data_IF_851520658310
#
_entry.id   IF_851520658310
#
_cell.length_a   1.000
_cell.length_b   1.000
_cell.length_c   1.000
_cell.angle_alpha   90.00
_cell.angle_beta   90.00
_cell.angle_gamma   90.00
#
_symmetry.space_group_name_H-M   'P 1'
#
loop_
_entity.id
_entity.type
_entity.pdbx_description
1 polymer ?
#
# COMPACT_ATOMS: atom_id res chain seq x y z
N UNK A 1 -13.96 14.09 23.80
CA UNK A 1 -13.19 13.41 24.74
C UNK A 1 -13.20 12.11 24.81
N UNK A 2 -14.40 11.99 25.58
CA UNK A 2 -15.05 10.86 26.35
C UNK A 2 -14.90 9.50 25.32
N UNK A 3 -14.65 9.73 23.84
CA UNK A 3 -15.10 8.64 22.62
C UNK A 3 -13.16 8.51 22.42
N UNK A 4 -12.37 9.11 22.28
CA UNK A 4 -11.58 9.15 22.22
C UNK A 4 -10.33 8.80 23.16
N UNK A 5 -10.58 8.99 24.14
CA UNK A 5 -9.79 8.57 25.29
C UNK A 5 -9.39 7.42 25.68
N UNK A 6 -9.99 6.24 25.06
CA UNK A 6 -9.73 4.65 25.23
C UNK A 6 -8.81 4.43 23.98
N UNK A 7 -8.71 5.17 23.00
CA UNK A 7 -7.80 4.82 22.46
C UNK A 7 -6.53 5.70 22.06
N UNK A 8 -6.96 7.21 22.92
CA UNK A 8 -5.61 7.76 22.49
C UNK A 8 -4.01 7.78 22.81
N UNK A 9 -3.93 7.16 23.32
CA UNK A 9 -2.72 6.64 23.56
C UNK A 9 -2.16 5.13 23.01
N UNK A 10 -3.05 4.26 22.85
CA UNK A 10 -2.96 2.18 22.38
C UNK A 10 -3.27 3.06 20.96
N UNK A 11 -3.93 3.69 20.17
CA UNK A 11 -4.63 3.83 18.65
C UNK A 11 -4.44 5.22 18.22
N UNK A 12 -2.91 6.03 18.77
CA UNK A 12 -2.44 6.89 18.55
C UNK A 12 -3.11 7.81 17.30
N UNK A 13 -2.31 6.91 15.95
CA UNK A 13 -2.36 7.62 14.96
C UNK A 13 -3.81 7.23 14.37
N UNK A 14 -4.77 6.49 14.28
CA UNK A 14 -6.09 6.26 14.10
C UNK A 14 -6.87 7.32 15.36
N UNK A 15 -6.71 7.74 16.31
CA UNK A 15 -6.94 8.74 17.07
C UNK A 15 -7.03 10.05 16.74
N UNK A 16 -5.97 10.35 16.31
CA UNK A 16 -5.14 11.67 15.64
C UNK A 16 -6.30 11.84 14.06
N UNK A 17 -6.48 10.96 13.62
CA UNK A 17 -6.62 10.99 12.46
C UNK A 17 -8.24 11.63 12.62
N UNK A 18 -8.82 10.27 13.48
CA UNK A 18 -10.17 10.61 13.81
C UNK A 18 -11.17 11.83 14.31
N UNK A 19 -9.75 12.43 15.28
CA UNK A 19 -9.97 14.17 15.74
C UNK A 19 -9.80 14.96 14.63
N UNK A 20 -9.08 14.43 12.95
CA UNK A 20 -9.10 15.58 12.42
C UNK A 20 -10.30 15.96 11.23
N UNK A 21 -10.47 14.13 11.19
CA UNK A 21 -12.17 14.40 10.11
C UNK A 21 -13.49 15.08 11.19
N UNK A 22 -14.05 14.66 12.32
CA UNK A 22 -14.01 15.72 13.32
C UNK A 22 -13.47 17.23 13.42
N UNK A 23 -12.73 17.63 13.37
CA UNK A 23 -12.70 19.24 12.82
C UNK A 23 -13.05 19.49 11.26
N UNK A 24 -12.60 18.77 10.32
CA UNK A 24 -12.92 18.99 9.15
C UNK A 24 -14.74 18.63 8.70
N UNK A 25 -15.27 18.18 9.49
CA UNK A 25 -16.68 18.59 9.54
C UNK A 25 -17.15 19.65 10.02
N UNK A 26 -17.31 19.99 11.47
CA UNK A 26 -16.92 21.36 11.95
C UNK A 26 -16.75 22.71 11.58
N UNK A 27 -15.98 22.62 10.94
CA UNK A 27 -15.55 23.80 9.65
C UNK A 27 -16.61 23.59 8.53
N UNK A 28 -16.95 22.91 7.95
CA UNK A 28 -17.86 22.90 6.77
C UNK A 28 -19.19 22.86 7.49
N UNK A 29 -19.60 22.32 8.72
CA UNK A 29 -20.73 22.66 9.27
C UNK A 29 -21.12 24.93 9.30
N UNK A 30 -19.93 24.87 9.96
CA UNK A 30 -19.88 26.09 10.34
C UNK A 30 -19.82 27.05 9.12
N UNK A 31 -19.49 26.69 8.12
CA UNK A 31 -19.33 27.24 6.70
C UNK A 31 -20.58 27.35 5.77
N UNK A 32 -21.81 26.56 6.78
CA UNK A 32 -23.28 26.01 6.01
C UNK A 32 -23.83 26.88 7.50
N UNK A 33 -23.10 27.58 8.16
CA UNK A 33 -24.30 28.83 9.11
C UNK A 33 -24.66 27.91 9.83
N UNK A 34 -24.07 26.58 10.57
CA UNK A 34 -24.80 26.08 11.68
C UNK A 34 -24.09 26.59 13.01
N UNK A 35 -24.56 26.64 14.49
CA UNK A 35 -24.12 27.13 15.27
C UNK A 35 -23.35 25.78 15.75
N UNK A 36 -21.87 25.86 15.38
CA UNK A 36 -21.25 24.93 16.08
C UNK A 36 -19.53 25.01 16.83
N UNK A 37 -19.13 24.60 17.95
CA UNK A 37 -18.31 24.87 18.83
C UNK A 37 -17.09 24.09 17.60
N UNK A 38 -16.20 25.61 16.95
CA UNK A 38 -15.17 25.48 16.31
C UNK A 38 -14.18 25.17 17.00
N UNK A 39 -13.98 25.73 18.66
CA UNK A 39 -12.32 25.10 19.26
C UNK A 39 -12.95 23.82 20.20
N UNK A 40 -14.11 22.70 19.82
CA UNK A 40 -14.02 21.31 20.00
C UNK A 40 -12.94 20.81 20.29
N UNK A 41 -12.57 20.48 18.97
CA UNK A 41 -11.29 19.71 18.62
C UNK A 41 -9.94 19.97 19.24
N UNK A 42 -9.49 21.20 19.06
CA UNK A 42 -8.90 21.77 20.10
C UNK A 42 -8.77 21.73 21.56
N UNK A 43 -9.93 21.91 22.41
CA UNK A 43 -9.95 21.42 23.76
C UNK A 43 -10.39 19.97 24.15
N UNK A 44 -10.47 19.42 23.13
CA UNK A 44 -10.55 17.94 22.99
C UNK A 44 -9.13 17.23 23.41
N UNK A 45 -8.29 17.58 22.46
CA UNK A 45 -7.11 17.87 22.39
C UNK A 45 -6.21 18.44 23.40
N UNK A 46 -6.23 19.49 23.94
CA UNK A 46 -5.61 19.83 25.36
C UNK A 46 -6.37 18.83 26.57
N UNK A 47 -7.69 18.54 26.74
CA UNK A 47 -7.85 17.78 27.53
C UNK A 47 -7.90 15.99 27.43
N UNK A 48 -7.12 15.75 26.36
CA UNK A 48 -6.67 14.48 25.82
C UNK A 48 -5.16 14.19 26.35
N UNK A 49 -4.41 15.45 26.31
CA UNK A 49 -2.85 15.63 26.06
C UNK A 49 -2.16 14.87 25.31
N UNK A 50 -0.72 15.24 25.38
CA UNK A 50 0.20 14.89 24.47
C UNK A 50 0.10 12.97 24.35
N UNK A 51 0.20 12.96 23.07
CA UNK A 51 0.81 11.37 22.66
C UNK A 51 1.97 11.04 22.83
N UNK A 52 2.35 9.74 23.33
CA UNK A 52 3.51 9.58 23.84
C UNK A 52 3.87 8.30 23.17
N UNK A 53 3.15 8.13 21.52
CA UNK A 53 3.25 7.05 20.45
C UNK A 53 4.75 6.96 20.07
N UNK A 54 5.23 6.27 19.97
CA UNK A 54 6.76 5.95 18.99
C UNK A 54 5.86 5.52 17.61
N UNK A 55 6.25 5.51 16.59
CA UNK A 55 6.02 5.59 15.30
C UNK A 55 6.75 4.32 15.15
N UNK A 56 5.87 2.96 14.94
CA UNK A 56 6.63 1.83 14.05
C UNK A 56 6.40 2.12 12.49
N UNK A 57 7.60 1.98 11.94
CA UNK A 57 7.90 2.30 10.73
C UNK A 57 7.00 0.77 10.05
N UNK A 58 6.98 0.54 9.22
CA UNK A 58 6.36 -0.66 8.35
C UNK A 58 8.25 -1.12 8.53
N UNK A 59 8.33 -2.40 8.92
CA UNK A 59 8.85 -3.55 8.55
C UNK A 59 9.49 -4.12 7.00
N UNK A 60 10.87 -3.20 6.76
CA UNK A 60 11.10 -3.23 5.28
C UNK A 60 12.84 -4.13 5.49
N UNK A 61 12.79 -5.20 4.58
CA UNK A 61 13.87 -6.34 4.07
C UNK A 61 15.48 -5.34 3.92
N UNK A 62 16.36 -5.57 4.70
CA UNK A 62 17.57 -4.98 4.52
C UNK A 62 18.27 -5.44 3.11
N UNK A 63 19.23 -3.98 2.58
CA UNK A 63 19.05 -4.18 1.08
C UNK A 63 19.80 -5.78 0.85
N UNK A 64 20.67 -5.84 1.73
CA UNK A 64 21.66 -7.05 1.44
C UNK A 64 20.95 -8.81 1.36
N UNK A 65 19.94 -8.44 1.95
CA UNK A 65 18.81 -9.50 1.67
C UNK A 65 18.05 -9.92 1.02
N UNK A 66 17.87 -8.42 -0.10
CA UNK A 66 16.63 -8.65 -1.23
C UNK A 66 17.14 -9.36 -2.56
N UNK A 67 18.54 -9.40 -2.89
CA UNK A 67 18.69 -10.36 -4.22
C UNK A 67 18.68 -11.61 -3.61
N UNK A 68 19.00 -11.81 -2.02
CA UNK A 68 18.84 -13.91 -1.61
C UNK A 68 17.30 -13.91 -1.77
N UNK A 69 16.70 -13.06 -1.51
CA UNK A 69 14.98 -13.09 -1.54
C UNK A 69 14.55 -13.40 -2.49
N UNK A 70 14.55 -12.57 -3.59
CA UNK A 70 14.28 -12.25 -4.76
C UNK A 70 14.56 -13.60 -5.74
N UNK A 71 15.88 -14.25 -5.33
CA UNK A 71 16.22 -15.75 -6.12
C UNK A 71 15.58 -16.89 -5.43
N UNK A 72 15.33 -16.38 -4.15
CA UNK A 72 14.25 -17.86 -3.66
C UNK A 72 12.90 -17.65 -4.28
N UNK A 73 12.39 -16.12 -4.52
CA UNK A 73 11.32 -15.94 -4.76
C UNK A 73 10.67 -16.56 -6.77
N UNK A 74 11.87 -17.17 -7.23
CA UNK A 74 12.03 -17.46 -8.37
C UNK A 74 11.76 -19.14 -8.83
N UNK A 75 11.74 -19.88 -7.60
CA UNK A 75 11.90 -21.07 -7.13
C UNK A 75 10.41 -21.21 -6.75
N UNK A 76 9.60 -19.80 -6.04
CA UNK A 76 8.43 -20.65 -5.50
C UNK A 76 7.26 -20.33 -6.75
N UNK A 77 6.37 -21.31 -6.78
CA UNK A 77 5.33 -21.43 -8.02
C UNK A 77 4.21 -20.68 -7.58
N UNK A 78 3.65 -20.06 -8.67
CA UNK A 78 2.06 -19.18 -7.97
C UNK A 78 2.43 -17.74 -8.45
N UNK A 79 1.11 -16.82 -8.51
CA UNK A 79 0.86 -15.59 -8.63
C UNK A 79 1.44 -14.54 -7.84
N UNK A 80 1.63 -15.51 -6.53
CA UNK A 80 2.02 -14.22 -5.31
C UNK A 80 3.48 -13.82 -5.33
N UNK A 81 4.28 -14.74 -5.68
CA UNK A 81 5.76 -14.66 -5.59
C UNK A 81 5.84 -14.17 -7.35
N UNK A 82 5.34 -14.04 -8.20
CA UNK A 82 4.85 -13.23 -9.24
C UNK A 82 5.69 -11.99 -8.99
N UNK A 83 4.01 -11.44 -8.38
CA UNK A 83 3.83 -10.49 -8.04
C UNK A 83 4.67 -9.59 -7.10
N UNK A 84 5.08 -10.27 -6.11
CA UNK A 84 6.09 -9.83 -5.48
C UNK A 84 7.76 -9.40 -6.09
N UNK A 85 8.09 -10.39 -7.39
CA UNK A 85 8.90 -10.40 -8.42
C UNK A 85 9.07 -8.79 -8.80
N UNK A 86 7.65 -8.60 -9.36
CA UNK A 86 7.18 -7.81 -10.00
C UNK A 86 6.95 -6.13 -9.49
N UNK A 87 7.02 -6.39 -8.35
CA UNK A 87 7.15 -5.29 -7.02
C UNK A 87 8.31 -5.04 -6.64
N UNK A 88 8.91 -5.79 -6.64
CA UNK A 88 10.73 -5.50 -6.12
C UNK A 88 11.19 -4.90 -7.52
N UNK A 89 11.03 -4.91 -8.79
CA UNK A 89 11.45 -4.57 -9.86
C UNK A 89 10.96 -3.39 -10.16
N UNK A 90 9.85 -3.05 -10.08
CA UNK A 90 9.31 -1.80 -10.57
C UNK A 90 9.21 -0.44 -8.93
N UNK A 91 9.48 -1.21 -7.84
CA UNK A 91 9.38 -0.29 -6.64
C UNK A 91 7.74 0.22 -6.16
N UNK A 92 6.83 -0.34 -7.26
CA UNK A 92 5.31 0.50 -7.59
C UNK A 92 5.02 -0.25 -6.38
N UNK A 93 3.67 0.80 -5.85
CA UNK A 93 2.76 0.33 -5.19
C UNK A 93 2.23 -0.83 -4.77
N UNK A 94 1.90 -1.70 -3.81
CA UNK A 94 1.25 -2.93 -3.78
C UNK A 94 -0.07 -2.76 -4.56
N UNK A 95 -0.36 -1.94 -4.05
CA UNK A 95 -2.14 -1.75 -5.25
C UNK A 95 -2.31 -1.48 -6.22
N UNK A 96 -1.05 -1.30 -6.77
CA UNK A 96 -0.58 -0.96 -8.29
C UNK A 96 -0.15 -2.02 -9.14
N UNK A 97 0.68 -2.64 -7.93
CA UNK A 97 0.94 -3.79 -8.80
C UNK A 97 -0.19 -5.58 -9.04
N UNK A 98 -0.84 -4.99 -7.74
CA UNK A 98 -1.96 -6.05 -7.61
C UNK A 98 -3.20 -5.69 -8.34
N UNK A 99 -3.18 -4.81 -9.33
CA UNK A 99 -4.07 -4.26 -10.30
C UNK A 99 -3.61 -4.32 -11.68
N UNK A 100 -2.34 -4.45 -11.34
CA UNK A 100 -1.71 -4.47 -13.01
C UNK A 100 -2.38 -5.00 -14.33
N UNK A 101 -2.82 -4.63 -15.05
CA UNK A 101 -3.56 -4.96 -16.57
C UNK A 101 -2.22 -5.16 -17.69
N UNK A 102 -2.46 -6.48 -18.62
CA UNK A 102 -1.70 -5.91 -19.36
C UNK A 102 -2.03 -5.16 -21.03
N UNK A 103 -3.27 -4.76 -20.97
CA UNK A 103 -3.34 -3.61 -21.48
C UNK A 103 -2.44 -2.07 -21.12
N UNK A 104 -2.05 -2.12 -19.95
CA UNK A 104 -1.11 -0.96 -19.47
C UNK A 104 0.11 -1.26 -19.89
N UNK A 105 0.58 -2.25 -20.41
CA UNK A 105 2.59 -2.58 -21.43
C UNK A 105 2.03 -2.34 -22.21
N UNK A 106 2.82 -1.66 -23.20
CA UNK A 106 3.61 -1.45 -24.50
C UNK A 106 4.61 -1.28 -24.32
N UNK A 107 5.37 -2.72 -24.98
CA UNK A 107 6.79 -2.82 -25.45
C UNK A 107 7.39 -2.72 -24.06
N UNK A 108 8.55 -2.07 -23.57
CA UNK A 108 9.00 -2.03 -22.01
C UNK A 108 8.67 -1.10 -21.45
N UNK A 109 7.16 -0.58 -21.32
CA UNK A 109 6.57 0.46 -20.33
C UNK A 109 5.85 0.26 -19.85
N UNK A 110 5.47 -0.02 -18.48
CA UNK A 110 4.21 -0.48 -18.01
C UNK A 110 3.31 1.42 -17.57
N UNK A 111 2.65 1.81 -17.93
CA UNK A 111 1.56 3.06 -17.43
C UNK A 111 0.54 2.73 -16.96
N UNK A 112 0.48 3.47 -15.65
CA UNK A 112 -0.32 3.95 -15.06
C UNK A 112 -1.34 4.58 -15.37
N UNK A 113 -2.40 5.18 -15.19
CA UNK A 113 -3.48 5.88 -15.39
C UNK A 113 -4.00 6.93 -14.13
N UNK A 114 -4.01 8.08 -14.29
CA UNK A 114 -3.93 9.06 -13.28
C UNK A 114 -4.95 8.80 -12.18
N UNK A 115 -6.27 7.94 -12.50
CA UNK A 115 -7.31 7.59 -11.60
C UNK A 115 -6.53 6.28 -10.66
N UNK A 116 -5.52 5.92 -11.53
CA UNK A 116 -4.85 4.12 -10.04
C UNK A 116 -3.62 4.87 -9.53
N UNK A 117 -3.22 6.16 -9.71
CA UNK A 117 -2.52 7.13 -8.77
C UNK A 117 -2.36 7.41 -7.85
N UNK A 118 -1.99 7.61 -6.78
CA UNK A 118 -1.85 8.30 -5.51
C UNK A 118 -2.21 9.99 -5.69
N UNK A 119 -1.74 10.29 -6.81
CA UNK A 119 -1.28 11.82 -6.84
C UNK A 119 -2.34 12.45 -8.10
N UNK A 120 -2.84 11.54 -8.76
CA UNK A 120 -4.08 12.03 -10.07
C UNK A 120 -3.38 11.91 -11.07
N UNK A 121 -1.89 11.38 -11.08
CA UNK A 121 -1.11 11.66 -12.36
C UNK A 121 -0.73 10.23 -13.14
N UNK A 122 -0.56 10.55 -14.54
CA UNK A 122 -0.08 9.36 -15.20
C UNK A 122 1.54 9.73 -14.79
N UNK A 123 1.40 7.83 -14.54
CA UNK A 123 2.94 7.50 -14.23
C UNK A 123 3.23 6.09 -15.12
N UNK A 124 4.85 6.70 -15.76
CA UNK A 124 5.18 5.69 -16.78
C UNK A 124 6.49 5.39 -16.20
N UNK A 125 6.23 3.14 -16.05
CA UNK A 125 7.55 2.85 -15.47
C UNK A 125 8.34 1.80 -16.48
N UNK A 126 9.55 2.27 -16.71
CA UNK A 126 10.22 1.45 -17.93
C UNK A 126 10.28 0.31 -17.13
N UNK A 127 10.02 -0.99 -17.94
CA UNK A 127 10.41 -2.34 -17.20
C UNK A 127 11.90 -3.24 -17.75
N UNK A 128 12.60 -3.38 -17.12
CA UNK A 128 13.57 -4.25 -17.31
C UNK A 128 13.53 -5.37 -17.97
N UNK A 129 14.25 -6.18 -18.64
CA UNK A 129 14.28 -7.42 -18.70
C UNK A 129 13.64 -8.90 -18.15
N UNK A 130 14.20 -8.77 -16.98
CA UNK A 130 13.57 -8.96 -15.85
C UNK A 130 12.38 -9.06 -15.49
N UNK A 131 11.98 -8.06 -15.56
CA UNK A 131 10.34 -7.50 -15.31
C UNK A 131 9.51 -8.18 -16.70
N UNK A 132 10.09 -7.57 -17.72
CA UNK A 132 9.18 -8.21 -18.79
C UNK A 132 8.85 -10.02 -18.78
N UNK A 133 10.21 -10.58 -18.44
CA UNK A 133 10.23 -12.12 -18.09
C UNK A 133 8.78 -12.44 -17.09
N UNK A 134 8.75 -11.30 -16.07
CA UNK A 134 7.67 -11.62 -15.20
C UNK A 134 6.06 -11.23 -15.68
N UNK A 135 6.52 -10.24 -16.49
CA UNK A 135 4.78 -10.03 -17.24
C UNK A 135 4.42 -11.47 -18.14
N UNK A 136 5.98 -12.06 -19.05
CA UNK A 136 5.32 -13.46 -19.67
C UNK A 136 5.08 -14.44 -18.70
N UNK A 137 5.67 -14.83 -17.73
CA UNK A 137 5.58 -15.89 -16.63
C UNK A 137 3.99 -15.41 -16.46
N UNK A 138 3.57 -14.05 -15.87
CA UNK A 138 2.48 -13.91 -15.66
C UNK A 138 1.21 -13.93 -16.40
N UNK A 139 1.22 -14.06 -18.22
CA UNK A 139 0.18 -14.04 -19.44
C UNK A 139 0.31 -15.55 -19.31
N UNK A 140 1.05 -16.62 -19.08
CA UNK A 140 0.85 -18.16 -18.77
C UNK A 140 -0.41 -18.60 -18.20
N UNK A 141 -0.53 -17.81 -16.78
CA UNK A 141 -1.59 -18.04 -16.09
C UNK A 141 -2.54 -17.32 -15.68
N UNK A 142 -2.72 -16.55 -16.96
CA UNK A 142 -3.44 -15.18 -16.51
C UNK A 142 -4.74 -15.76 -17.38
N UNK A 143 -5.99 -15.75 -16.84
CA UNK A 143 -7.44 -15.87 -18.02
C UNK A 143 -8.06 -14.47 -17.91
N UNK A 144 -8.05 -13.24 -17.51
CA UNK A 144 -8.57 -12.33 -17.57
C UNK A 144 -8.00 -10.82 -17.59
N UNK A 145 -7.21 -10.31 -18.60
CA UNK A 145 -6.33 -9.50 -18.85
C UNK A 145 -5.45 -8.62 -17.36
N UNK A 146 -6.08 -8.82 -16.02
CA UNK A 146 -4.52 -8.74 -15.07
C UNK A 146 -3.83 -9.58 -15.08
N UNK A 147 -1.93 -8.96 -14.91
CA UNK A 147 -0.92 -9.72 -14.82
C UNK A 147 -1.40 -11.07 -13.49
N UNK A 148 -1.71 -10.60 -12.20
CA UNK A 148 -1.81 -11.13 -11.30
C UNK A 148 -3.01 -11.95 -10.66
N UNK A 149 -3.83 -12.49 -11.31
CA UNK A 149 -4.82 -13.22 -10.94
C UNK A 149 -5.16 -14.11 -9.84
N UNK A 150 -6.23 -13.61 -8.97
CA UNK A 150 -6.69 -14.96 -7.81
C UNK A 150 -7.87 -15.89 -8.80
N UNK A 151 -7.93 -17.24 -7.72
CA UNK A 151 -9.08 -18.02 -8.43
C UNK A 151 -10.16 -16.94 -8.85
N UNK A 152 -10.71 -17.44 -9.97
CA UNK A 152 -11.90 -17.16 -10.69
C UNK A 152 -11.65 -16.27 -11.12
N UNK A 153 -10.46 -15.97 -11.81
CA UNK A 153 -9.63 -14.34 -12.15
C UNK A 153 -9.82 -12.76 -11.85
N UNK A 154 -10.68 -12.85 -10.45
CA UNK A 154 -10.28 -11.91 -10.07
C UNK A 154 -8.86 -11.42 -9.75
N UNK A 155 -8.73 -9.99 -9.20
CA UNK A 155 -7.42 -9.47 -8.79
C UNK A 155 -7.09 -9.72 -7.67
N UNK A 156 -5.62 -10.24 -7.16
CA UNK A 156 -4.99 -10.47 -6.49
C UNK A 156 -5.80 -9.57 -5.19
N UNK A 157 -6.19 -10.38 -4.08
CA UNK A 157 -6.40 -9.73 -2.85
C UNK A 157 -5.28 -8.76 -2.22
N UNK A 158 -5.39 -7.91 -1.49
CA UNK A 158 -4.61 -6.73 -1.09
C UNK A 158 -3.94 -7.38 0.27
N UNK A 159 -4.45 -8.32 0.97
CA UNK A 159 -3.31 -8.90 1.84
C UNK A 159 -2.35 -10.21 0.80
N UNK A 160 -2.45 -10.75 0.09
CA UNK A 160 -1.95 -12.04 -0.21
C UNK A 160 -0.81 -11.30 0.06
N UNK A 161 0.19 -10.89 -1.25
CA UNK A 161 1.64 -10.60 -1.34
C UNK A 161 1.77 -10.50 0.68
N UNK A 162 1.17 -9.90 1.42
CA UNK A 162 1.44 -9.42 2.99
C UNK A 162 1.46 -11.06 3.74
N UNK A 163 0.54 -11.31 3.44
CA UNK A 163 0.32 -13.24 3.57
C UNK A 163 0.97 -13.99 3.23
N UNK A 164 1.27 -14.41 2.09
CA UNK A 164 2.34 -14.81 1.76
C UNK A 164 4.02 -14.51 2.23
N UNK A 165 4.69 -13.53 2.49
CA UNK A 165 6.10 -13.50 3.44
C UNK A 165 5.73 -13.62 4.85
N UNK A 166 4.51 -13.42 5.43
CA UNK A 166 4.34 -14.07 6.67
C UNK A 166 4.43 -15.22 6.78
N UNK A 167 3.63 -16.06 5.58
CA UNK A 167 3.71 -17.67 6.05
C UNK A 167 5.52 -18.35 5.61
N UNK A 168 5.47 -17.40 5.03
CA UNK A 168 7.53 -17.31 4.84
C UNK A 168 8.30 -17.01 5.69
N UNK A 169 7.81 -16.97 6.97
CA UNK A 169 8.65 -16.37 8.10
C UNK A 169 9.41 -15.08 8.12
N UNK A 170 8.77 -13.91 6.86
CA UNK A 170 9.46 -13.13 6.61
C UNK A 170 8.71 -11.73 7.52
N UNK A 171 9.53 -10.91 8.25
CA UNK A 171 8.84 -9.75 8.69
C UNK A 171 8.59 -8.73 8.10
N UNK A 172 9.69 -8.14 6.81
CA UNK A 172 9.41 -7.38 6.13
C UNK A 172 7.79 -7.07 5.51
N UNK A 173 7.66 -6.25 5.21
CA UNK A 173 6.14 -5.96 4.21
C UNK A 173 6.02 -5.96 2.85
N UNK A 174 5.91 -5.83 1.74
CA UNK A 174 5.82 -5.28 0.87
C UNK A 174 6.03 -4.17 0.37
N UNK A 175 5.16 -3.05 1.24
CA UNK A 175 5.68 -1.78 0.75
C UNK A 175 6.78 -1.78 1.52
N UNK A 176 7.52 -2.28 2.53
CA UNK A 176 8.92 -2.04 2.85
C UNK A 176 10.19 -1.85 1.80
N UNK A 177 9.70 -2.44 0.91
CA UNK A 177 10.98 -2.35 -0.37
C UNK A 177 10.78 -1.03 -0.76
N UNK A 178 10.11 -0.43 -0.81
CA UNK A 178 10.05 1.58 -1.33
C UNK A 178 10.87 2.00 0.17
N UNK A 179 10.98 1.46 1.26
CA UNK A 179 11.92 2.06 2.11
C UNK A 179 13.67 1.26 1.89
N UNK A 180 13.63 0.28 1.37
CA UNK A 180 15.20 -0.22 1.37
C UNK A 180 15.63 0.00 0.27
N UNK A 181 15.04 0.42 -0.78
CA UNK A 181 15.65 1.19 -2.17
C UNK A 181 15.97 2.62 -2.25
N UNK A 182 15.61 3.01 -0.62
CA UNK A 182 15.78 4.57 -0.67
C UNK A 182 16.69 5.52 -0.28
#
# INVERSE_FOLDING_TARGET
>A
KKTLQPIWHEKAETARKALGHIGQVLQYSAALGLDVDMQATMKARALLGKQAHKVEHIPSMPYQDVSKFYQWLKTEPGVVPLALRFLILTIARTTEVRLAAFDEIEGDVWTLSGDRTKTGQKHRIPLTNEALAVVTAAHEQSENGHLFNALRGKPMSDMAMSLFMKREGYEARPHGFRATFR
#
